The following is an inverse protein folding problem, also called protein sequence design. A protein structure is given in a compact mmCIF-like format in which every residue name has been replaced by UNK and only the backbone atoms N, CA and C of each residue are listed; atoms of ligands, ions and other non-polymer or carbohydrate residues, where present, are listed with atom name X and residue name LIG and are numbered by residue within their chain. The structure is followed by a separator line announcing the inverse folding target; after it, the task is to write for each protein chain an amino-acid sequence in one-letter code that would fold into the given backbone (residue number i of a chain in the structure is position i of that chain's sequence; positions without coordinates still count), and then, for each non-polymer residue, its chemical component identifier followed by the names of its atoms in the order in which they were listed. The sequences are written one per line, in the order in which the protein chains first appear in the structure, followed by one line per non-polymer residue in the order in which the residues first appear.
data_IF_906207293499
#
_entry.id   IF_906207293499
#
_cell.length_a   1.000
_cell.length_b   1.000
_cell.length_c   1.000
_cell.angle_alpha   90.00
_cell.angle_beta   90.00
_cell.angle_gamma   90.00
#
_symmetry.space_group_name_H-M   'P 1'
#
loop_
_entity.id
_entity.type
_entity.pdbx_description
1 polymer ?
#
# COMPACT_ATOMS: atom_id res chain seq x y z
N UNK A 1 -5.99 -50.70 -4.03
CA UNK A 1 -5.28 -49.56 -2.76
C UNK A 1 -4.55 -48.40 -3.52
N UNK A 2 -3.42 -48.84 -4.12
CA UNK A 2 -2.49 -48.08 -4.84
C UNK A 2 -3.54 -46.55 -5.20
N UNK A 3 -4.28 -46.98 -6.20
CA UNK A 3 -5.43 -46.05 -6.66
C UNK A 3 -5.37 -45.22 -5.84
N UNK A 4 -6.09 -45.65 -4.65
CA UNK A 4 -6.63 -44.84 -3.67
C UNK A 4 -5.58 -43.13 -2.76
N UNK A 5 -4.56 -44.29 -2.97
CA UNK A 5 -3.20 -42.97 -2.05
C UNK A 5 -3.16 -41.89 -3.12
N UNK A 6 -2.51 -42.50 -4.66
CA UNK A 6 -2.72 -41.65 -5.41
C UNK A 6 -3.85 -40.28 -6.08
N UNK A 7 -4.90 -40.93 -5.53
CA UNK A 7 -5.83 -40.24 -5.37
C UNK A 7 -6.22 -38.90 -4.42
N UNK A 8 -5.82 -39.00 -3.26
CA UNK A 8 -5.58 -38.65 -2.00
C UNK A 8 -4.55 -38.10 -1.82
N UNK A 9 -3.32 -38.23 -2.99
CA UNK A 9 -1.97 -36.99 -3.02
C UNK A 9 -2.41 -36.22 -3.95
N UNK A 10 -3.22 -36.58 -4.90
CA UNK A 10 -3.74 -34.96 -5.86
C UNK A 10 -4.82 -34.47 -5.33
N UNK A 11 -5.48 -34.57 -4.48
CA UNK A 11 -6.49 -34.15 -3.88
C UNK A 11 -6.07 -32.85 -2.60
N UNK A 12 -4.59 -33.48 -2.23
CA UNK A 12 -3.96 -32.81 -1.19
C UNK A 12 -3.37 -31.49 -2.15
N UNK A 13 -2.35 -31.77 -3.08
CA UNK A 13 -1.65 -31.08 -4.34
C UNK A 13 -2.73 -29.66 -4.72
N UNK A 14 -3.81 -30.52 -4.89
CA UNK A 14 -4.79 -29.07 -5.53
C UNK A 14 -5.17 -28.63 -4.60
N UNK A 15 -6.03 -28.93 -3.23
CA UNK A 15 -5.94 -28.61 -2.88
C UNK A 15 -5.26 -27.02 -2.00
N UNK A 16 -4.02 -27.39 -1.70
CA UNK A 16 -2.50 -26.51 -1.62
C UNK A 16 -2.29 -25.50 -2.68
N UNK A 17 -2.83 -25.69 -4.03
CA UNK A 17 -2.45 -25.05 -4.95
C UNK A 17 -3.89 -23.75 -4.67
N UNK A 18 -4.92 -24.63 -4.55
CA UNK A 18 -6.11 -23.50 -4.50
C UNK A 18 -5.81 -23.04 -2.94
N UNK A 19 -5.67 -23.58 -2.47
CA UNK A 19 -5.29 -22.32 -1.05
C UNK A 19 -3.86 -21.28 -1.20
N UNK A 20 -3.24 -21.80 -1.98
CA UNK A 20 -1.78 -20.97 -2.62
C UNK A 20 -2.62 -19.94 -3.71
N UNK A 21 -3.80 -20.00 -4.33
CA UNK A 21 -3.98 -18.92 -5.45
C UNK A 21 -5.26 -18.53 -4.62
N UNK A 22 -5.90 -19.00 -3.28
CA UNK A 22 -6.89 -18.26 -2.64
C UNK A 22 -6.09 -17.24 -1.74
N UNK A 23 -4.77 -17.57 -1.00
CA UNK A 23 -3.54 -16.99 -0.40
C UNK A 23 -2.88 -16.20 -1.01
N UNK A 24 -2.83 -16.37 -2.53
CA UNK A 24 -1.95 -14.94 -3.20
C UNK A 24 -3.30 -13.94 -3.16
N UNK A 25 -4.35 -13.82 -3.14
CA UNK A 25 -5.08 -12.81 -2.50
C UNK A 25 -5.11 -12.15 -1.79
N UNK A 26 -4.42 -12.18 -0.59
CA UNK A 26 -4.22 -11.58 0.57
C UNK A 26 -2.68 -10.17 0.50
N UNK A 27 -2.59 -10.30 -1.20
CA UNK A 27 -1.79 -9.46 -1.68
C UNK A 27 -2.37 -8.86 -3.64
N UNK A 28 -3.30 -9.47 -3.81
CA UNK A 28 -4.32 -8.29 -4.60
C UNK A 28 -4.24 -6.77 -4.28
N UNK A 29 -3.42 -6.51 -4.39
CA UNK A 29 -3.40 -4.87 -4.39
C UNK A 29 -4.61 -4.10 -4.23
N UNK A 30 -5.49 -4.87 -4.03
CA UNK A 30 -6.88 -3.73 -4.78
C UNK A 30 -7.44 -3.41 -3.05
N UNK A 31 -6.89 -3.41 -2.65
CA UNK A 31 -6.44 -1.98 -1.48
C UNK A 31 -5.59 -1.44 -1.98
N UNK A 32 -5.19 -0.56 -3.05
CA UNK A 32 -4.16 0.46 -2.96
C UNK A 32 -4.08 0.74 -2.04
N UNK A 33 -3.39 0.63 -1.34
CA UNK A 33 -2.97 1.65 -0.12
C UNK A 33 -2.95 3.33 -0.55
N UNK A 34 -3.67 3.39 -0.62
CA UNK A 34 -4.39 4.86 -0.24
C UNK A 34 -3.60 5.22 1.15
N UNK A 35 -1.99 5.83 0.58
CA UNK A 35 -1.20 6.10 1.71
C UNK A 35 -2.48 7.26 2.27
N UNK A 36 -2.82 6.89 3.25
CA UNK A 36 -3.61 8.25 4.07
C UNK A 36 -2.50 9.03 4.53
N UNK A 37 -1.42 8.74 4.40
CA UNK A 37 -0.17 9.41 4.88
C UNK A 37 1.36 9.88 3.60
N UNK A 38 1.53 11.23 3.95
CA UNK A 38 2.72 11.93 3.35
C UNK A 38 4.13 12.00 3.92
N UNK A 39 5.33 11.46 3.19
CA UNK A 39 5.96 12.00 3.69
C UNK A 39 7.23 13.23 3.07
N UNK A 40 7.54 14.30 4.49
CA UNK A 40 8.06 15.28 3.44
C UNK A 40 9.06 15.74 4.82
N UNK A 41 10.11 15.38 4.05
CA UNK A 41 11.42 15.57 4.95
C UNK A 41 11.41 14.11 5.77
N UNK A 42 11.63 13.67 7.08
CA UNK A 42 11.64 13.25 7.64
C UNK A 42 10.43 12.84 8.44
N UNK A 43 9.60 13.56 8.34
CA UNK A 43 8.05 13.68 8.89
C UNK A 43 7.15 12.73 8.21
N UNK A 44 6.09 12.57 8.74
CA UNK A 44 5.11 11.76 8.03
C UNK A 44 3.93 12.84 8.87
N UNK A 45 2.78 12.78 7.47
CA UNK A 45 1.82 13.82 7.15
C UNK A 45 0.29 13.07 7.23
N UNK A 46 -0.42 13.11 8.15
CA UNK A 46 -2.08 12.41 7.29
C UNK A 46 -2.70 13.23 6.04
N UNK A 47 -3.63 12.66 5.59
CA UNK A 47 -4.41 13.11 4.70
C UNK A 47 -5.05 14.46 4.90
N UNK A 48 -4.55 15.28 4.48
CA UNK A 48 -5.24 16.74 4.44
C UNK A 48 -4.64 17.67 5.29
N UNK A 49 -3.48 16.92 6.15
CA UNK A 49 -2.48 17.87 7.34
C UNK A 49 -2.15 19.01 6.19
N UNK A 50 -2.23 20.13 6.93
CA UNK A 50 -1.23 21.15 6.18
C UNK A 50 -0.52 21.95 6.84
N UNK A 51 1.12 22.33 6.45
CA UNK A 51 2.04 22.40 7.33
C UNK A 51 3.10 23.73 6.57
N UNK A 52 4.29 23.65 6.97
CA UNK A 52 4.93 24.94 6.57
C UNK A 52 6.03 24.11 6.26
N UNK A 53 6.53 24.04 4.67
CA UNK A 53 7.40 23.77 3.91
C UNK A 53 8.86 24.16 4.85
N UNK A 54 10.01 23.06 4.16
CA UNK A 54 11.28 23.19 5.12
C UNK A 54 12.11 24.49 4.55
N UNK A 55 11.51 25.60 4.24
CA UNK A 55 12.10 26.66 3.32
C UNK A 55 11.12 28.17 4.45
N UNK A 56 10.42 27.33 5.07
CA UNK A 56 9.72 27.86 6.45
C UNK A 56 8.88 29.23 5.71
N UNK A 57 8.01 28.84 4.42
CA UNK A 57 7.85 29.86 3.77
C UNK A 57 6.68 29.25 2.96
N UNK A 58 6.75 28.44 2.28
CA UNK A 58 5.61 27.70 1.65
C UNK A 58 4.19 27.00 2.49
N UNK A 59 3.41 27.08 1.62
CA UNK A 59 2.40 26.01 2.87
C UNK A 59 2.34 24.70 2.10
N UNK A 60 2.04 23.40 2.84
CA UNK A 60 2.29 22.38 2.24
C UNK A 60 0.85 21.75 2.47
N UNK A 61 0.63 20.87 1.87
CA UNK A 61 -0.47 19.93 2.20
C UNK A 61 -0.20 18.19 1.78
N UNK A 62 -0.83 17.54 2.34
CA UNK A 62 -1.07 16.38 2.18
C UNK A 62 -1.90 15.78 1.28
N UNK A 63 -2.01 15.34 0.10
CA UNK A 63 -3.34 14.45 -0.46
C UNK A 63 -2.95 13.27 -0.49
N UNK A 64 -4.42 12.66 -1.09
CA UNK A 64 -4.73 11.34 -1.24
C UNK A 64 -3.77 10.54 -2.45
N UNK A 65 -3.26 10.98 -2.74
CA UNK A 65 -2.65 9.99 -3.46
C UNK A 65 -0.86 9.75 -3.18
N UNK A 66 -0.93 10.06 -1.54
CA UNK A 66 0.20 10.17 -0.53
C UNK A 66 1.32 11.12 -1.50
N UNK A 67 0.78 12.55 -1.81
CA UNK A 67 2.00 13.42 -2.27
C UNK A 67 1.47 14.98 -1.84
N UNK A 68 2.67 15.21 -1.34
CA UNK A 68 2.34 16.73 -0.87
C UNK A 68 2.56 17.91 -2.29
N UNK A 69 1.32 18.54 -2.06
CA UNK A 69 1.55 19.59 -2.61
C UNK A 69 1.50 20.95 -2.01
N UNK A 70 2.78 22.49 -2.47
CA UNK A 70 3.04 22.96 -1.98
C UNK A 70 3.19 24.35 -2.77
N UNK A 71 2.22 25.11 -1.89
CA UNK A 71 2.63 26.59 -2.99
C UNK A 71 4.17 27.13 -3.37
N UNK A 72 3.84 28.10 -4.69
CA UNK A 72 4.95 28.53 -5.30
C UNK A 72 5.38 30.07 -4.84
N UNK A 73 5.36 30.09 -3.49
CA UNK A 73 5.54 31.39 -3.03
C UNK A 73 7.37 32.21 -3.51
N UNK A 74 7.72 33.02 -3.82
CA UNK A 74 8.96 33.80 -3.61
C UNK A 74 9.06 34.20 -2.33
N UNK A 75 10.04 33.06 -1.49
CA UNK A 75 10.51 33.71 -0.17
C UNK A 75 11.97 34.33 -0.23
N UNK A 76 12.42 34.87 0.93
CA UNK A 76 13.11 35.68 1.26
C UNK A 76 14.95 35.17 1.34
#
# INVERSE_FOLDING_TARGET
MKTASFVIGLLIILAAIFVVVLFRDSKTGLTRSFSDECKYGEETYQLGDKFTAEDGCNTCVCNKDGLVACTLLACD
#
